data_IF_818723124613
#
_entry.id   IF_818723124613
#
_cell.length_a   1.000
_cell.length_b   1.000
_cell.length_c   1.000
_cell.angle_alpha   90.00
_cell.angle_beta   90.00
_cell.angle_gamma   90.00
#
_symmetry.space_group_name_H-M   'P 1'
#
loop_
_entity.id
_entity.type
_entity.pdbx_description
1 polymer ?
#
# COMPACT_ATOMS: atom_id res chain seq x y z
N UNK A 1 7.67 10.41 1.56
CA UNK A 1 5.89 10.41 1.56
C UNK A 1 5.91 10.57 0.32
N UNK A 2 5.14 9.05 0.07
CA UNK A 2 4.53 9.05 -1.81
C UNK A 2 3.53 8.88 -2.62
N UNK A 3 3.10 7.67 -1.26
CA UNK A 3 1.50 7.88 -1.28
C UNK A 3 1.17 6.80 -2.83
N UNK A 4 2.42 6.39 -3.36
CA UNK A 4 2.07 5.29 -4.83
C UNK A 4 2.81 4.23 -4.47
N UNK A 5 2.83 3.13 -5.37
CA UNK A 5 3.85 2.00 -5.36
C UNK A 5 3.71 1.08 -6.32
N UNK A 6 4.97 0.97 -7.16
CA UNK A 6 4.57 0.26 -8.56
C UNK A 6 5.11 -1.05 -7.95
N UNK A 7 4.86 -2.17 -7.12
CA UNK A 7 5.77 -3.54 -7.42
C UNK A 7 5.23 -4.85 -8.20
N UNK A 8 4.78 -4.83 -8.95
CA UNK A 8 4.07 -5.60 -10.45
C UNK A 8 2.70 -6.15 -9.52
N UNK A 9 1.88 -7.04 -10.63
CA UNK A 9 0.61 -7.58 -10.97
C UNK A 9 0.35 -8.07 -8.97
N UNK A 10 -0.90 -8.17 -8.92
CA UNK A 10 -0.93 -8.98 -7.32
C UNK A 10 -0.79 -10.83 -7.90
N UNK A 11 0.27 -11.39 -8.39
CA UNK A 11 0.70 -12.80 -8.67
C UNK A 11 2.57 -12.88 -8.68
N UNK A 12 2.37 -13.82 -8.31
CA UNK A 12 3.85 -14.36 -7.50
C UNK A 12 4.12 -13.89 -6.00
N UNK A 13 4.94 -14.69 -5.33
CA UNK A 13 5.49 -14.66 -4.22
C UNK A 13 5.98 -13.47 -3.78
N UNK A 14 6.80 -13.07 -4.66
CA UNK A 14 8.07 -11.95 -4.14
C UNK A 14 7.30 -10.30 -4.42
N UNK A 15 6.35 -10.21 -5.05
CA UNK A 15 5.08 -9.41 -5.08
C UNK A 15 4.32 -8.98 -4.26
N UNK A 16 3.85 -10.31 -4.17
CA UNK A 16 2.31 -10.18 -2.90
C UNK A 16 3.32 -10.16 -1.50
N UNK A 17 4.30 -10.64 -0.83
CA UNK A 17 5.00 -9.84 0.28
C UNK A 17 5.11 -8.53 0.29
N UNK A 18 5.31 -7.31 -0.87
CA UNK A 18 5.18 -6.46 -0.44
C UNK A 18 3.59 -5.90 -0.11
N UNK A 19 2.71 -6.33 -0.92
CA UNK A 19 1.19 -5.55 -0.75
C UNK A 19 0.96 -6.32 0.62
N UNK A 20 1.48 -7.82 1.26
CA UNK A 20 1.12 -8.17 2.43
C UNK A 20 1.48 -7.22 3.98
N UNK A 21 3.04 -6.62 3.40
CA UNK A 21 3.83 -5.39 4.30
C UNK A 21 2.77 -4.83 4.54
N UNK A 22 2.02 -3.91 3.45
CA UNK A 22 1.21 -2.72 3.27
C UNK A 22 -0.11 -3.17 3.72
N UNK A 23 -0.43 -4.37 4.10
CA UNK A 23 -1.86 -4.38 4.82
C UNK A 23 -1.49 -4.66 6.15
N UNK A 24 -0.15 -5.02 6.99
CA UNK A 24 -0.01 -5.08 8.05
C UNK A 24 0.38 -3.70 8.37
N UNK A 25 0.95 -3.14 8.05
CA UNK A 25 1.33 -1.75 8.24
C UNK A 25 0.06 -0.77 8.58
N UNK A 26 -1.18 -1.29 7.75
CA UNK A 26 -2.52 -0.13 7.43
C UNK A 26 -3.08 -1.05 8.83
N UNK A 27 -3.11 -2.21 9.10
CA UNK A 27 -3.77 -2.75 10.48
C UNK A 27 -2.93 -2.03 11.69
N UNK A 28 -1.68 -2.32 11.39
CA UNK A 28 -1.07 -1.31 12.75
C UNK A 28 -1.61 0.19 12.92
N UNK A 29 -1.91 0.70 11.94
CA UNK A 29 -1.92 2.13 11.88
C UNK A 29 -3.20 2.39 12.52
N UNK A 30 -4.25 1.72 11.82
CA UNK A 30 -5.60 1.85 12.09
C UNK A 30 -6.50 3.29 11.63
N UNK A 31 -7.20 3.34 12.46
CA UNK A 31 -7.64 4.95 11.86
C UNK A 31 -6.92 6.28 11.42
N UNK A 32 -5.61 5.83 12.15
CA UNK A 32 -4.30 7.02 11.98
C UNK A 32 -3.74 6.86 10.22
N UNK A 33 -3.93 5.57 9.36
CA UNK A 33 -3.88 5.68 8.68
C UNK A 33 -3.93 6.30 7.21
N UNK A 34 -3.39 7.30 6.67
CA UNK A 34 -4.02 7.88 5.27
C UNK A 34 -3.48 7.59 4.15
N UNK A 35 -4.66 6.77 3.14
CA UNK A 35 -4.50 6.09 1.82
C UNK A 35 -4.28 6.88 0.73
N UNK A 36 -3.27 6.33 0.32
CA UNK A 36 -2.80 7.21 -1.23
C UNK A 36 -2.24 8.89 -1.62
N UNK A 37 -1.94 8.82 -2.68
CA UNK A 37 -1.86 10.34 -2.36
C UNK A 37 -2.96 11.26 -3.07
N UNK A 38 -3.08 12.34 -2.92
CA UNK A 38 -4.22 13.26 -3.19
C UNK A 38 -3.79 13.39 -4.91
N UNK A 39 -3.15 13.53 -5.61
CA UNK A 39 -2.79 13.57 -7.03
C UNK A 39 -3.49 13.35 -7.42
N UNK A 40 -4.26 12.28 -7.14
CA UNK A 40 -5.38 11.74 -8.40
C UNK A 40 -6.92 10.96 -7.90
N UNK A 41 -7.10 11.94 -6.46
CA UNK A 41 -8.45 12.04 -6.11
C UNK A 41 -9.22 12.94 -6.96
N UNK A 42 -9.17 13.25 -8.07
CA UNK A 42 -9.73 14.77 -8.52
C UNK A 42 -11.07 13.88 -9.28
#
# INVERSE_FOLDING_TARGET
>A
NCGQIKTGAPCRSDRNAKYNQLLRIAEELGEAGVYGAGTWTR
#
